data_IF_288857209798
#
_entry.id   IF_288857209798
#
_cell.length_a   1.000
_cell.length_b   1.000
_cell.length_c   1.000
_cell.angle_alpha   90.00
_cell.angle_beta   90.00
_cell.angle_gamma   90.00
#
_symmetry.space_group_name_H-M   'P 1'
#
loop_
_entity.id
_entity.type
_entity.pdbx_description
1 polymer ?
#
# COMPACT_ATOMS: atom_id res chain seq x y z
N UNK A 1 37.33 89.71 -40.01
CA UNK A 1 36.27 88.64 -39.65
C UNK A 1 36.39 88.00 -38.99
N UNK A 2 35.32 87.75 -37.64
CA UNK A 2 35.89 87.13 -36.43
C UNK A 2 34.41 86.05 -36.23
N UNK A 3 35.15 85.35 -36.11
CA UNK A 3 33.83 84.22 -35.55
C UNK A 3 34.44 83.48 -34.00
N UNK A 4 33.39 83.91 -33.12
CA UNK A 4 33.61 83.54 -31.67
C UNK A 4 33.08 81.90 -31.60
N UNK A 5 33.88 80.95 -31.30
CA UNK A 5 33.19 79.98 -30.28
C UNK A 5 32.98 79.45 -28.93
N UNK A 6 31.93 79.08 -29.29
CA UNK A 6 30.70 79.26 -27.47
C UNK A 6 31.36 77.61 -27.69
N UNK A 7 31.93 78.02 -25.97
CA UNK A 7 32.35 76.24 -25.48
C UNK A 7 30.93 76.23 -24.51
N UNK A 8 30.50 74.62 -24.44
CA UNK A 8 29.54 73.45 -24.32
C UNK A 8 29.89 73.32 -22.91
N UNK A 9 29.86 73.82 -21.82
CA UNK A 9 30.43 72.55 -20.55
C UNK A 9 29.72 71.21 -20.49
N UNK A 10 29.86 69.98 -20.64
CA UNK A 10 28.98 69.09 -20.63
C UNK A 10 29.68 68.83 -18.98
N UNK A 11 28.26 68.46 -18.42
CA UNK A 11 27.95 68.43 -16.50
C UNK A 11 28.09 66.56 -17.00
N UNK A 12 28.84 65.66 -16.31
CA UNK A 12 28.95 64.45 -16.30
C UNK A 12 28.27 64.27 -14.84
N UNK A 13 26.61 63.81 -14.79
CA UNK A 13 26.39 63.71 -13.72
C UNK A 13 26.87 61.76 -13.72
N UNK A 14 27.41 61.64 -12.62
CA UNK A 14 27.88 60.02 -12.36
C UNK A 14 26.11 59.64 -11.12
N UNK A 15 25.67 58.95 -12.59
CA UNK A 15 24.42 57.94 -11.46
C UNK A 15 25.31 56.79 -10.86
N UNK A 16 25.31 56.71 -9.35
CA UNK A 16 25.68 55.65 -8.69
C UNK A 16 24.58 54.26 -8.61
N UNK A 17 24.59 53.82 -9.85
CA UNK A 17 23.79 52.67 -9.64
C UNK A 17 24.35 51.37 -8.85
N UNK A 18 23.32 51.77 -7.65
CA UNK A 18 22.92 50.69 -6.45
C UNK A 18 22.95 49.32 -6.99
N UNK A 19 23.27 48.39 -7.46
CA UNK A 19 23.45 47.35 -7.82
C UNK A 19 22.97 46.66 -6.47
N UNK A 20 21.63 46.58 -6.07
CA UNK A 20 21.13 45.73 -5.16
C UNK A 20 21.03 44.33 -5.64
N UNK A 21 21.84 43.55 -5.11
CA UNK A 21 21.73 42.33 -5.10
C UNK A 21 20.49 41.69 -5.08
N UNK A 22 19.67 40.87 -5.46
CA UNK A 22 18.63 40.22 -5.11
C UNK A 22 19.09 39.17 -3.70
N UNK A 23 19.17 39.31 -2.35
CA UNK A 23 19.16 38.50 -1.66
C UNK A 23 18.51 36.99 -2.00
N UNK A 24 19.04 35.99 -2.98
CA UNK A 24 18.62 34.81 -2.58
C UNK A 24 18.42 34.69 -1.43
N UNK A 25 16.86 34.60 -1.34
CA UNK A 25 16.04 33.86 -0.24
C UNK A 25 16.65 31.92 -0.19
N UNK A 26 17.56 32.28 0.22
CA UNK A 26 18.20 30.79 0.80
C UNK A 26 16.35 29.78 1.19
N UNK A 27 15.64 29.24 0.16
CA UNK A 27 14.49 28.58 0.45
C UNK A 27 15.14 27.28 2.19
N UNK A 28 14.44 27.67 3.00
CA UNK A 28 14.41 27.34 4.19
C UNK A 28 14.51 25.36 3.81
N UNK A 29 15.26 25.00 3.82
CA UNK A 29 14.29 23.61 3.89
C UNK A 29 13.34 23.39 4.80
N UNK A 30 12.44 22.64 4.48
CA UNK A 30 11.38 22.15 5.06
C UNK A 30 11.45 21.78 6.27
N UNK A 31 11.14 22.20 7.28
CA UNK A 31 11.76 21.25 8.76
C UNK A 31 11.10 20.21 9.15
N UNK A 32 11.33 19.10 9.23
CA UNK A 32 10.28 17.52 10.23
C UNK A 32 9.40 18.78 10.78
N UNK A 33 9.74 19.04 11.91
CA UNK A 33 9.03 19.85 12.88
C UNK A 33 8.96 21.11 12.98
N UNK A 34 7.74 21.94 12.85
CA UNK A 34 8.09 23.35 13.45
C UNK A 34 8.84 23.46 14.81
N UNK A 35 9.85 24.78 15.20
CA UNK A 35 10.55 24.91 16.13
C UNK A 35 9.75 24.41 17.66
N UNK A 36 8.61 25.15 17.60
CA UNK A 36 8.11 25.29 18.64
C UNK A 36 7.36 23.69 19.23
N UNK A 37 7.41 22.28 18.20
CA UNK A 37 7.26 21.06 18.34
C UNK A 37 8.81 20.08 18.35
N UNK A 38 9.68 21.01 18.48
CA UNK A 38 11.10 20.33 18.52
C UNK A 38 11.53 19.38 19.22
N UNK A 39 10.98 20.07 20.87
CA UNK A 39 11.48 19.55 22.51
C UNK A 39 10.50 18.41 22.61
N UNK A 40 8.78 18.58 21.89
CA UNK A 40 8.00 17.57 22.45
C UNK A 40 8.32 16.14 21.31
N UNK A 41 9.45 16.69 19.93
CA UNK A 41 8.75 15.26 18.94
C UNK A 41 10.21 14.32 19.65
N UNK A 42 11.56 15.38 20.56
CA UNK A 42 12.47 14.37 20.74
C UNK A 42 12.02 13.81 22.21
N UNK A 43 11.11 14.21 22.92
CA UNK A 43 10.41 13.61 24.03
C UNK A 43 9.49 11.98 23.73
N UNK A 44 8.37 12.54 22.77
CA UNK A 44 7.57 11.30 22.53
C UNK A 44 8.40 10.63 21.14
N UNK A 45 9.50 10.37 20.37
CA UNK A 45 10.34 9.72 19.14
C UNK A 45 10.77 8.68 20.33
N UNK A 46 11.22 8.88 21.03
CA UNK A 46 12.04 7.51 21.94
C UNK A 46 10.80 6.76 22.36
N UNK A 47 9.71 6.70 23.19
CA UNK A 47 9.00 6.22 23.37
C UNK A 47 7.75 5.34 22.19
N UNK A 48 7.84 5.99 21.47
CA UNK A 48 7.09 5.85 19.93
C UNK A 48 7.49 4.59 19.38
N UNK A 49 9.28 4.67 19.17
CA UNK A 49 10.32 3.92 18.91
C UNK A 49 9.90 2.49 19.73
N UNK A 50 9.44 2.14 21.09
CA UNK A 50 9.30 1.39 21.65
C UNK A 50 8.29 0.54 21.47
N UNK A 51 7.19 1.22 20.88
CA UNK A 51 5.99 0.41 20.66
C UNK A 51 6.54 -0.65 19.54
N UNK A 52 5.59 -1.89 20.04
CA UNK A 52 5.12 -2.87 19.07
C UNK A 52 4.61 -2.25 17.65
N UNK A 53 5.06 -3.03 16.48
CA UNK A 53 4.70 -2.63 15.07
C UNK A 53 3.32 -3.63 15.28
N UNK A 54 2.10 -3.80 14.87
CA UNK A 54 1.21 -4.46 14.10
C UNK A 54 1.51 -4.01 12.18
N UNK A 55 1.91 -4.79 11.15
CA UNK A 55 2.21 -4.21 10.14
C UNK A 55 0.90 -5.12 9.10
N UNK A 56 -0.28 -4.14 9.03
CA UNK A 56 -1.41 -4.30 8.54
C UNK A 56 -1.29 -4.95 7.32
N UNK A 57 0.03 -4.51 6.35
CA UNK A 57 -0.36 -4.53 4.64
C UNK A 57 1.35 -4.97 4.42
N UNK A 58 1.82 -6.15 3.95
CA UNK A 58 3.20 -6.68 3.13
C UNK A 58 2.61 -7.66 1.89
N UNK A 59 4.33 -7.86 1.12
CA UNK A 59 4.35 -8.75 0.71
C UNK A 59 5.40 -9.34 0.68
N UNK A 60 5.53 -10.25 1.83
CA UNK A 60 6.86 -10.73 1.79
C UNK A 60 7.32 -12.25 1.12
N UNK A 61 8.62 -12.05 0.65
CA UNK A 61 8.53 -13.03 -0.14
C UNK A 61 9.97 -13.31 -0.50
N UNK A 62 10.44 -14.24 -0.69
CA UNK A 62 12.50 -15.01 -0.96
C UNK A 62 12.25 -14.39 -2.79
N UNK A 63 13.00 -13.78 -2.85
CA UNK A 63 13.77 -13.79 -4.47
C UNK A 63 13.53 -15.09 -5.70
N UNK A 64 13.01 -16.21 -5.07
CA UNK A 64 13.04 -17.32 -6.07
C UNK A 64 11.43 -17.54 -5.62
N UNK A 65 10.95 -17.42 -5.00
CA UNK A 65 9.42 -17.44 -4.57
C UNK A 65 8.55 -17.83 -5.82
N UNK A 66 8.02 -18.53 -6.15
CA UNK A 66 7.36 -18.85 -7.34
C UNK A 66 5.86 -17.96 -7.30
N UNK A 67 5.25 -17.88 -6.05
CA UNK A 67 3.96 -17.01 -6.23
C UNK A 67 4.03 -16.08 -6.94
N UNK A 68 2.59 -15.64 -7.73
CA UNK A 68 2.54 -14.54 -8.39
C UNK A 68 2.41 -12.99 -8.00
N UNK A 69 2.23 -12.99 -6.75
CA UNK A 69 2.17 -11.54 -5.94
C UNK A 69 3.90 -11.35 -5.97
N UNK A 70 5.30 -12.30 -5.84
CA UNK A 70 6.08 -12.00 -5.66
C UNK A 70 7.12 -11.33 -7.32
N UNK A 71 5.94 -11.66 -8.54
CA UNK A 71 6.24 -11.05 -9.61
C UNK A 71 6.69 -9.32 -10.08
N UNK A 72 7.65 -9.06 -10.51
CA UNK A 72 7.68 -8.03 -10.58
C UNK A 72 6.69 -7.01 -11.34
N UNK A 73 6.44 -5.72 -10.89
CA UNK A 73 5.44 -4.76 -11.66
C UNK A 73 5.90 -4.98 -12.57
N UNK A 74 5.15 -4.38 -13.80
CA UNK A 74 4.98 -3.41 -15.20
C UNK A 74 6.40 -2.79 -14.99
N UNK A 75 7.37 -2.37 -16.28
CA UNK A 75 8.23 -0.98 -16.17
C UNK A 75 7.33 -0.12 -16.02
N UNK A 76 7.79 0.99 -15.48
CA UNK A 76 7.19 2.30 -15.14
C UNK A 76 8.82 3.41 -14.07
N UNK A 77 8.16 4.38 -13.95
CA UNK A 77 8.93 5.46 -13.60
C UNK A 77 8.28 5.26 -12.04
N UNK A 78 9.10 4.92 -11.09
CA UNK A 78 9.05 4.43 -9.72
C UNK A 78 9.57 6.52 -9.09
N UNK A 79 8.61 6.63 -7.86
CA UNK A 79 8.44 7.78 -7.14
C UNK A 79 10.17 7.83 -7.22
N UNK A 80 10.93 9.04 -6.83
CA UNK A 80 12.41 9.32 -7.00
C UNK A 80 12.53 8.53 -5.20
N UNK A 81 12.24 8.37 -4.29
CA UNK A 81 12.51 7.35 -2.99
C UNK A 81 12.41 6.35 -3.17
N UNK A 82 11.45 5.35 -3.92
CA UNK A 82 11.72 3.99 -4.39
C UNK A 82 12.80 3.76 -5.66
N UNK A 83 13.64 4.76 -5.72
CA UNK A 83 14.91 4.08 -6.73
C UNK A 83 15.46 3.32 -6.40
N UNK A 84 16.48 2.42 -7.11
CA UNK A 84 17.80 1.89 -6.60
C UNK A 84 19.02 3.27 -5.56
N UNK A 85 19.18 4.06 -6.27
CA UNK A 85 19.96 5.11 -5.88
C UNK A 85 19.16 6.22 -4.66
N UNK A 86 18.35 5.73 -4.20
CA UNK A 86 18.07 6.28 -2.79
C UNK A 86 19.05 5.97 -1.67
N UNK A 87 19.75 7.42 -0.88
CA UNK A 87 20.78 7.19 0.00
C UNK A 87 19.66 6.62 1.33
N UNK A 88 18.25 6.80 0.85
CA UNK A 88 17.60 5.75 3.01
C UNK A 88 18.25 4.37 2.62
N UNK A 89 17.75 3.78 1.72
CA UNK A 89 17.79 2.12 0.94
C UNK A 89 19.33 1.67 1.31
N UNK A 90 20.44 2.42 1.32
CA UNK A 90 21.68 2.35 1.44
C UNK A 90 21.55 2.09 3.65
N UNK A 91 21.14 3.12 3.88
CA UNK A 91 20.81 3.26 5.12
C UNK A 91 20.24 1.91 5.68
N UNK A 92 19.20 1.69 5.04
CA UNK A 92 18.61 0.68 5.13
C UNK A 92 19.31 -1.03 5.22
N UNK A 93 20.83 -1.18 4.12
CA UNK A 93 21.21 -1.83 4.13
C UNK A 93 22.42 -1.69 5.11
N UNK A 94 22.51 -1.17 5.27
CA UNK A 94 23.76 -0.72 6.51
C UNK A 94 23.23 -1.15 8.11
N UNK A 95 21.91 -0.84 8.23
CA UNK A 95 21.31 -1.26 9.41
C UNK A 95 21.23 -2.34 9.43
N UNK A 96 20.49 -3.01 8.76
CA UNK A 96 19.91 -4.42 8.68
C UNK A 96 21.22 -5.01 8.49
N UNK A 97 22.20 -5.25 7.45
CA UNK A 97 23.05 -5.80 6.96
C UNK A 97 24.76 -5.88 7.05
N UNK A 98 25.08 -4.41 8.12
CA UNK A 98 26.34 -3.76 8.08
C UNK A 98 26.69 -3.61 7.13
N UNK A 99 26.12 -3.22 5.74
CA UNK A 99 26.67 -3.19 4.78
C UNK A 99 27.93 -1.83 4.35
N UNK A 100 29.01 -2.30 4.64
CA UNK A 100 30.61 -1.15 4.60
C UNK A 100 30.67 0.05 3.37
N UNK A 101 29.49 0.09 2.69
CA UNK A 101 30.01 0.86 1.26
C UNK A 101 29.20 1.68 1.28
N UNK A 102 29.08 3.04 0.75
CA UNK A 102 28.66 4.49 0.76
C UNK A 102 27.54 4.01 -0.51
N UNK A 103 27.35 3.33 -1.52
CA UNK A 103 26.22 2.51 -2.87
C UNK A 103 25.76 1.50 -2.46
N UNK A 104 25.21 1.31 -3.67
CA UNK A 104 24.81 -0.49 -3.70
C UNK A 104 25.30 -0.72 -5.46
N UNK A 105 26.39 -0.12 -6.05
CA UNK A 105 26.75 -0.46 -7.01
C UNK A 105 27.79 -1.22 -7.69
N UNK A 106 27.28 -2.01 -8.68
CA UNK A 106 28.15 -2.88 -9.15
C UNK A 106 28.96 -4.33 -7.82
N UNK A 107 29.39 -4.25 -7.71
CA UNK A 107 30.25 -5.54 -6.42
C UNK A 107 29.27 -5.19 -5.54
N UNK A 108 29.38 -4.06 -4.67
CA UNK A 108 28.28 -3.42 -3.51
C UNK A 108 27.35 -4.04 -3.64
N UNK A 109 26.44 -4.11 -4.62
CA UNK A 109 25.25 -4.56 -4.56
C UNK A 109 25.09 -6.03 -5.03
N UNK A 110 25.94 -6.75 -4.91
CA UNK A 110 27.14 -8.28 -5.38
C UNK A 110 26.86 -8.82 -3.89
N UNK A 111 27.79 -7.66 -3.21
CA UNK A 111 28.57 -8.06 -1.79
C UNK A 111 27.07 -8.38 -0.64
N UNK A 112 25.85 -7.25 -0.94
CA UNK A 112 24.27 -7.12 -0.50
C UNK A 112 23.64 -8.64 -0.59
N UNK A 113 23.84 -8.86 -1.82
CA UNK A 113 22.91 -10.35 -2.18
C UNK A 113 24.15 -11.39 -1.60
N UNK A 114 24.65 -11.37 -1.28
CA UNK A 114 25.33 -12.83 -0.92
C UNK A 114 25.44 -12.39 0.78
N UNK A 115 25.43 -11.37 1.11
CA UNK A 115 25.17 -11.56 2.73
C UNK A 115 23.92 -11.01 3.08
N UNK A 116 23.11 -11.50 2.10
CA UNK A 116 21.82 -11.81 2.40
C UNK A 116 21.26 -13.08 2.26
N UNK A 117 21.84 -14.12 1.19
CA UNK A 117 21.90 -15.32 1.43
C UNK A 117 22.90 -15.76 2.22
N UNK A 118 23.83 -15.56 3.24
CA UNK A 118 24.54 -15.82 3.98
C UNK A 118 23.59 -15.75 5.10
N UNK A 119 23.02 -14.83 5.98
CA UNK A 119 21.93 -14.35 6.52
C UNK A 119 20.86 -15.80 6.71
N UNK A 120 19.97 -15.62 5.56
CA UNK A 120 18.90 -17.13 5.02
C UNK A 120 19.71 -18.27 5.70
N UNK A 121 21.42 -18.95 4.70
CA UNK A 121 21.44 -19.85 5.30
C UNK A 121 21.62 -19.86 6.75
N UNK A 122 21.66 -19.08 7.74
CA UNK A 122 22.23 -18.94 9.10
C UNK A 122 21.02 -19.08 10.06
N UNK A 123 19.81 -18.50 9.28
CA UNK A 123 18.54 -18.70 9.85
C UNK A 123 17.43 -19.26 8.70
N UNK A 124 17.48 -20.54 9.03
CA UNK A 124 16.69 -21.54 7.56
C UNK A 124 15.04 -21.21 8.24
N UNK A 125 14.39 -21.25 7.43
CA UNK A 125 12.77 -21.34 6.92
C UNK A 125 12.39 -20.55 7.57
N UNK A 126 11.56 -20.16 8.38
CA UNK A 126 10.90 -18.80 9.14
C UNK A 126 11.98 -18.22 10.20
N UNK A 127 12.51 -18.55 10.36
CA UNK A 127 13.57 -18.05 10.96
C UNK A 127 14.38 -16.57 10.50
N UNK A 128 14.56 -16.66 9.13
CA UNK A 128 15.10 -15.55 8.81
C UNK A 128 14.19 -14.05 8.64
N UNK A 129 12.41 -14.72 8.37
CA UNK A 129 11.59 -14.01 8.60
C UNK A 129 11.77 -13.30 10.01
N UNK A 130 11.65 -13.93 10.36
CA UNK A 130 11.42 -13.62 12.32
C UNK A 130 12.46 -12.71 12.56
N UNK A 131 13.77 -13.19 12.50
CA UNK A 131 14.80 -12.26 12.71
C UNK A 131 14.86 -10.74 12.29
N UNK A 132 14.02 -11.05 11.13
CA UNK A 132 13.93 -9.63 10.01
C UNK A 132 12.62 -8.65 11.48
N UNK A 133 12.17 -9.20 11.33
CA UNK A 133 10.31 -8.57 12.45
C UNK A 133 10.86 -8.41 13.72
N UNK A 134 11.87 -9.05 14.34
CA UNK A 134 12.66 -8.66 14.89
C UNK A 134 13.37 -7.30 15.70
N UNK A 135 14.10 -7.41 14.55
CA UNK A 135 14.95 -6.36 14.36
C UNK A 135 14.42 -4.80 14.00
N UNK A 136 13.14 -5.50 13.71
CA UNK A 136 12.28 -4.07 13.42
C UNK A 136 11.18 -3.41 14.53
N UNK A 137 10.97 -4.26 15.05
CA UNK A 137 10.31 -4.32 16.17
C UNK A 137 8.53 -4.71 15.72
N UNK A 138 8.72 -5.06 14.61
CA UNK A 138 7.26 -5.80 14.31
C UNK A 138 6.67 -7.27 15.06
N UNK A 139 5.71 -7.22 15.54
CA UNK A 139 5.02 -8.20 16.24
C UNK A 139 4.48 -9.22 15.39
N UNK A 140 3.40 -8.96 14.74
CA UNK A 140 2.84 -9.25 13.59
C UNK A 140 2.72 -8.57 12.39
N UNK A 141 3.02 -9.26 11.35
CA UNK A 141 3.25 -8.33 10.06
C UNK A 141 1.68 -9.22 8.96
N UNK A 142 1.11 -8.75 8.38
CA UNK A 142 -0.22 -9.66 7.52
C UNK A 142 0.72 -9.48 5.90
N UNK A 143 0.26 -10.99 5.39
CA UNK A 143 0.87 -11.45 4.44
C UNK A 143 -0.23 -11.37 3.16
N UNK A 144 0.29 -10.65 1.67
CA UNK A 144 -0.36 -10.38 0.90
C UNK A 144 -0.01 -11.52 -0.15
N UNK A 145 -1.11 -12.61 -0.19
CA UNK A 145 -0.49 -13.91 -0.77
C UNK A 145 -1.64 -14.96 -1.55
N UNK A 146 -1.31 -15.18 -2.42
CA UNK A 146 -2.33 -16.41 -2.80
C UNK A 146 -2.19 -17.56 -1.94
N UNK A 147 -1.22 -17.87 -1.56
CA UNK A 147 -0.84 -19.71 -0.37
C UNK A 147 0.21 -19.30 0.51
N UNK A 148 0.05 -19.43 1.35
CA UNK A 148 1.68 -18.60 3.00
C UNK A 148 2.49 -20.09 2.30
N UNK A 149 3.51 -19.43 2.21
CA UNK A 149 4.66 -20.03 2.02
C UNK A 149 5.16 -20.46 3.31
N UNK A 150 5.86 -21.86 3.57
CA UNK A 150 6.24 -22.41 4.12
C UNK A 150 7.86 -21.49 5.67
N UNK A 151 8.05 -20.45 4.99
CA UNK A 151 9.30 -19.70 5.45
C UNK A 151 8.58 -18.83 5.99
N UNK A 152 7.08 -18.62 6.37
CA UNK A 152 6.44 -17.71 6.95
C UNK A 152 6.08 -18.06 8.04
N UNK A 153 6.35 -17.85 9.38
CA UNK A 153 6.10 -18.42 10.32
C UNK A 153 4.60 -17.98 10.80
N UNK A 154 3.40 -18.57 10.60
CA UNK A 154 1.95 -18.69 10.84
C UNK A 154 1.37 -17.68 12.56
N UNK A 155 2.52 -17.81 13.35
CA UNK A 155 2.32 -17.31 14.47
C UNK A 155 3.14 -15.24 14.14
N UNK A 156 3.49 -15.38 13.58
CA UNK A 156 4.12 -13.97 13.18
C UNK A 156 3.78 -12.86 12.12
N UNK A 157 3.23 -14.06 10.60
CA UNK A 157 2.35 -13.74 9.67
C UNK A 157 1.23 -14.16 9.73
N UNK A 158 0.05 -13.13 9.37
CA UNK A 158 -1.55 -13.17 9.14
C UNK A 158 -1.41 -13.45 7.39
N UNK A 159 -1.99 -14.40 6.98
CA UNK A 159 -2.42 -14.62 5.94
C UNK A 159 -3.69 -13.41 5.17
N UNK A 160 -3.65 -12.67 4.83
CA UNK A 160 -4.54 -11.93 3.65
C UNK A 160 -4.62 -12.84 2.07
N UNK A 161 -5.68 -13.02 1.71
CA UNK A 161 -5.99 -13.39 0.50
C UNK A 161 -6.24 -13.00 -0.48
N UNK A 162 -5.87 -13.18 -1.87
CA UNK A 162 -5.89 -12.61 -2.62
C UNK A 162 -7.23 -13.10 -3.64
N UNK A 163 -8.03 -12.00 -3.87
CA UNK A 163 -9.64 -13.19 -4.47
C UNK A 163 -9.70 -12.26 -5.75
N UNK A 164 -9.15 -11.12 -6.45
CA UNK A 164 -9.51 -10.46 -7.85
C UNK A 164 -9.54 -11.67 -8.99
N UNK A 165 -8.76 -12.73 -8.82
CA UNK A 165 -9.19 -14.07 -9.91
C UNK A 165 -10.64 -14.03 -10.37
N UNK A 166 -11.34 -14.19 -9.32
CA UNK A 166 -12.75 -14.69 -9.56
C UNK A 166 -13.54 -13.88 -10.49
N UNK A 167 -12.95 -12.57 -10.42
CA UNK A 167 -13.48 -11.90 -11.18
C UNK A 167 -12.88 -11.72 -12.95
N UNK A 168 -11.86 -12.61 -13.08
CA UNK A 168 -11.50 -12.70 -14.38
C UNK A 168 -11.70 -14.14 -14.90
N UNK A 169 -12.47 -14.76 -14.56
CA UNK A 169 -12.80 -16.02 -14.85
C UNK A 169 -12.61 -16.52 -17.19
N UNK A 170 -12.58 -15.56 -17.48
CA UNK A 170 -13.11 -15.69 -18.74
C UNK A 170 -11.92 -15.94 -19.57
N UNK A 171 -12.02 -15.18 -20.98
CA UNK A 171 -10.88 -14.80 -21.70
C UNK A 171 -10.38 -13.86 -22.08
N UNK A 172 -9.09 -13.53 -21.26
CA UNK A 172 -8.77 -12.12 -21.19
C UNK A 172 -7.95 -11.32 -22.05
N UNK A 173 -8.22 -12.35 -23.26
CA UNK A 173 -7.46 -11.67 -24.49
C UNK A 173 -7.62 -10.65 -24.56
N UNK A 174 -8.83 -9.87 -25.15
CA UNK A 174 -8.93 -7.95 -24.81
C UNK A 174 -9.36 -7.40 -23.77
N UNK A 175 -8.99 -8.15 -22.40
CA UNK A 175 -7.36 -6.98 -21.38
C UNK A 175 -6.70 -7.18 -21.72
N UNK A 176 -5.79 -7.93 -22.15
CA UNK A 176 -4.75 -8.30 -22.22
C UNK A 176 -3.81 -7.22 -23.28
N UNK A 177 -4.58 -7.54 -24.19
CA UNK A 177 -4.41 -5.79 -26.09
C UNK A 177 -4.81 -4.58 -25.22
N UNK A 178 -5.01 -4.53 -24.27
CA UNK A 178 -5.31 -3.06 -23.82
C UNK A 178 -4.18 -1.71 -23.91
N UNK A 179 -3.41 -3.02 -23.29
CA UNK A 179 -1.91 -2.10 -22.95
C UNK A 179 -1.11 -3.22 -22.27
N UNK A 180 0.59 -2.63 -22.59
CA UNK A 180 1.69 -3.94 -21.49
C UNK A 180 1.31 -4.04 -20.30
N UNK A 181 0.52 -3.00 -19.55
CA UNK A 181 0.67 -3.42 -18.19
C UNK A 181 -0.21 -4.35 -18.15
N UNK A 182 -1.52 -4.37 -18.94
CA UNK A 182 -2.72 -5.50 -18.91
C UNK A 182 -2.12 -7.03 -19.55
N UNK A 183 -1.74 -6.84 -20.13
CA UNK A 183 -0.16 -7.89 -20.82
C UNK A 183 0.29 -8.85 -19.99
N UNK A 184 0.89 -8.27 -18.99
CA UNK A 184 1.78 -8.78 -17.61
C UNK A 184 0.67 -9.33 -16.36
N UNK A 185 -0.53 -8.57 -16.26
CA UNK A 185 -1.22 -8.90 -15.08
C UNK A 185 -2.56 -9.75 -15.51
N UNK A 186 -2.84 -10.06 -17.00
CA UNK A 186 -3.66 -10.63 -17.49
C UNK A 186 -3.01 -12.44 -16.89
N UNK A 187 -2.43 -12.75 -17.58
CA UNK A 187 -1.37 -13.80 -17.22
C UNK A 187 -1.95 -14.52 -15.93
N UNK A 188 -1.12 -13.54 -14.89
CA UNK A 188 -1.11 -14.23 -13.27
C UNK A 188 -2.67 -14.25 -12.71
N UNK A 189 -3.36 -13.53 -13.35
CA UNK A 189 -4.89 -13.63 -12.93
C UNK A 189 -5.55 -15.38 -13.50
N UNK A 190 -5.22 -15.34 -14.33
CA UNK A 190 -5.45 -16.44 -14.89
C UNK A 190 -4.71 -17.40 -14.10
N UNK A 191 -3.45 -17.03 -13.68
CA UNK A 191 -2.95 -17.93 -12.72
C UNK A 191 -2.84 -18.30 -11.69
N UNK A 192 -3.67 -17.87 -11.12
CA UNK A 192 -4.48 -17.42 -9.86
C UNK A 192 -5.55 -18.13 -9.68
N UNK A 193 -6.58 -18.38 -10.68
CA UNK A 193 -7.95 -18.92 -10.29
C UNK A 193 -7.72 -20.29 -10.68
N UNK A 194 -6.52 -20.68 -11.48
CA UNK A 194 -6.10 -21.92 -11.71
C UNK A 194 -5.84 -22.45 -10.49
N UNK A 195 -4.78 -22.24 -9.52
CA UNK A 195 -4.44 -22.15 -8.02
C UNK A 195 -5.74 -22.76 -7.17
N UNK A 196 -6.77 -21.69 -7.17
CA UNK A 196 -8.38 -21.76 -6.26
C UNK A 196 -8.81 -23.47 -7.15
N UNK A 197 -9.03 -23.38 -8.42
CA UNK A 197 -9.26 -24.22 -9.11
C UNK A 197 -9.00 -25.75 -8.50
N UNK A 198 -7.73 -25.92 -8.32
CA UNK A 198 -6.80 -27.37 -8.47
C UNK A 198 -6.92 -27.42 -6.41
N UNK A 199 -7.10 -26.39 -5.89
CA UNK A 199 -7.16 -26.49 -4.39
C UNK A 199 -7.85 -26.86 -4.00
N UNK A 200 -9.60 -27.20 -4.43
CA UNK A 200 -10.74 -27.28 -4.08
C UNK A 200 -10.75 -28.21 -4.84
N UNK A 201 -10.05 -29.12 -5.89
CA UNK A 201 -10.56 -30.05 -6.88
C UNK A 201 -11.38 -30.14 -8.30
N UNK A 202 -11.79 -28.87 -8.38
CA UNK A 202 -12.29 -28.24 -9.43
C UNK A 202 -11.97 -28.44 -10.65
N UNK A 203 -12.28 -28.82 -11.79
CA UNK A 203 -11.41 -28.56 -13.08
C UNK A 203 -12.03 -27.59 -14.31
N UNK A 204 -11.64 -26.29 -14.98
CA UNK A 204 -12.67 -25.07 -15.19
C UNK A 204 -13.87 -24.69 -14.94
N UNK A 205 -14.02 -23.66 -15.59
CA UNK A 205 -15.32 -23.24 -14.80
C UNK A 205 -16.30 -23.97 -14.79
N UNK A 206 -17.36 -24.01 -13.16
CA UNK A 206 -19.06 -24.30 -13.58
C UNK A 206 -19.84 -24.27 -14.45
N UNK A 207 -20.39 -25.21 -14.69
CA UNK A 207 -21.68 -25.32 -15.74
C UNK A 207 -22.82 -23.93 -15.71
N UNK A 208 -23.00 -23.82 -14.46
CA UNK A 208 -23.63 -22.72 -14.46
C UNK A 208 -23.36 -21.67 -13.17
N UNK A 209 -23.47 -20.08 -13.39
CA UNK A 209 -23.56 -19.08 -12.82
C UNK A 209 -23.61 -19.11 -11.34
N UNK A 210 -24.46 -19.99 -11.12
CA UNK A 210 -24.88 -20.12 -9.43
C UNK A 210 -23.54 -20.87 -9.26
N UNK A 211 -23.47 -22.56 -10.22
CA UNK A 211 -22.28 -23.31 -9.45
C UNK A 211 -20.95 -22.50 -9.27
N UNK A 212 -20.59 -21.94 -10.60
CA UNK A 212 -19.27 -20.60 -9.83
C UNK A 212 -19.75 -19.79 -8.82
N UNK A 213 -20.48 -19.21 -8.52
CA UNK A 213 -20.83 -18.64 -7.38
C UNK A 213 -20.63 -19.43 -6.05
N UNK A 214 -21.32 -20.04 -6.23
CA UNK A 214 -21.03 -21.11 -5.40
C UNK A 214 -19.75 -21.87 -5.14
N UNK A 215 -18.97 -22.27 -5.75
CA UNK A 215 -17.48 -22.29 -6.18
C UNK A 215 -16.24 -21.21 -5.40
N UNK A 216 -17.25 -19.53 -5.77
CA UNK A 216 -16.15 -18.44 -4.80
C UNK A 216 -16.37 -18.78 -3.76
N UNK A 217 -17.80 -19.13 -3.42
CA UNK A 217 -18.16 -19.28 -1.45
C UNK A 217 -17.41 -20.04 -0.81
N UNK A 218 -16.98 -21.30 -1.77
CA UNK A 218 -16.21 -22.33 -1.55
C UNK A 218 -15.27 -21.88 -1.01
N UNK A 219 -14.58 -21.35 -1.98
CA UNK A 219 -12.97 -20.98 -1.77
C UNK A 219 -12.64 -19.96 -0.82
N UNK A 220 -13.35 -18.79 -0.52
CA UNK A 220 -13.14 -17.93 0.54
C UNK A 220 -13.33 -18.99 2.16
N UNK A 221 -14.32 -19.84 2.31
CA UNK A 221 -14.32 -20.87 3.44
C UNK A 221 -13.18 -21.38 3.19
N UNK A 222 -12.49 -21.94 2.13
CA UNK A 222 -11.05 -23.03 2.22
C UNK A 222 -10.54 -21.99 2.69
N UNK A 223 -10.05 -20.55 2.59
CA UNK A 223 -8.92 -19.99 2.76
C UNK A 223 -9.22 -19.45 4.36
N UNK A 224 -10.46 -19.40 5.36
CA UNK A 224 -10.49 -18.87 6.46
C UNK A 224 -10.21 -20.24 7.01
N UNK A 225 -10.46 -21.27 6.88
CA UNK A 225 -10.19 -22.47 7.28
C UNK A 225 -8.43 -22.60 6.80
N UNK A 226 -8.00 -22.64 6.37
CA UNK A 226 -6.44 -22.80 6.40
C UNK A 226 -5.13 -21.20 6.69
N UNK A 227 -6.45 -20.34 7.73
CA UNK A 227 -5.96 -19.31 8.61
C UNK A 227 -5.99 -18.14 7.61
N UNK A 228 -6.66 -17.61 6.37
CA UNK A 228 -6.96 -16.17 5.90
C UNK A 228 -7.47 -15.65 6.81
N UNK A 229 -7.28 -14.48 7.48
CA UNK A 229 -7.67 -13.48 8.44
C UNK A 229 -8.37 -12.43 7.95
N UNK A 230 -8.30 -12.32 6.25
CA UNK A 230 -8.51 -11.27 5.46
C UNK A 230 -8.51 -11.48 3.64
N UNK A 231 -9.75 -11.01 3.25
CA UNK A 231 -9.51 -10.75 1.58
C UNK A 231 -8.82 -9.74 0.86
N UNK A 232 -8.42 -9.64 -0.59
CA UNK A 232 -7.53 -8.65 -0.63
C UNK A 232 -8.34 -8.24 -2.25
N UNK A 233 -8.48 -7.20 -2.86
CA UNK A 233 -8.83 -6.75 -4.28
C UNK A 233 -7.60 -5.89 -4.26
N UNK A 234 -7.21 -6.08 -5.89
CA UNK A 234 -6.41 -4.79 -6.49
C UNK A 234 -6.88 -4.56 -7.60
N UNK A 235 -8.52 -4.83 -7.78
CA UNK A 235 -9.36 -4.14 -9.38
C UNK A 235 -8.91 -3.44 -9.88
N UNK A 236 -8.11 -1.98 -9.28
CA UNK A 236 -7.35 -1.04 -9.41
C UNK A 236 -6.87 -0.75 -9.63
N UNK A 237 -5.99 -2.08 -10.21
CA UNK A 237 -4.91 -2.17 -11.46
C UNK A 237 -5.53 -2.13 -12.80
N UNK A 238 -7.16 -2.70 -12.95
CA UNK A 238 -7.48 -3.22 -14.03
C UNK A 238 -8.66 -2.55 -14.62
N UNK A 239 -9.28 -1.98 -13.53
CA UNK A 239 -10.70 -1.39 -13.48
C UNK A 239 -10.73 -0.27 -12.80
N UNK A 240 -12.02 0.67 -12.98
CA UNK A 240 -12.19 1.75 -11.91
C UNK A 240 -12.98 0.92 -10.58
N UNK A 241 -12.98 1.35 -9.83
CA UNK A 241 -13.67 0.95 -8.21
C UNK A 241 -14.93 1.25 -8.26
N UNK A 242 -15.64 1.74 -9.47
CA UNK A 242 -16.75 1.95 -9.38
C UNK A 242 -17.70 0.30 -9.80
N UNK A 243 -18.21 -0.01 -8.90
CA UNK A 243 -19.03 -1.64 -8.77
C UNK A 243 -20.51 -1.44 -8.89
N UNK A 244 -21.08 -1.36 -9.96
CA UNK A 244 -22.52 -1.33 -9.91
C UNK A 244 -23.11 -2.34 -9.65
N UNK A 245 -24.54 -2.41 -9.17
CA UNK A 245 -25.17 -3.36 -8.63
C UNK A 245 -26.39 -4.14 -10.02
N UNK A 246 -25.49 -5.40 -10.63
CA UNK A 246 -26.11 -5.37 -11.87
C UNK A 246 -27.07 -7.07 -11.06
N UNK A 247 -28.37 -6.66 -12.17
CA UNK A 247 -29.57 -7.83 -11.83
C UNK A 247 -28.90 -9.40 -11.87
N UNK A 248 -29.13 -10.36 -10.97
CA UNK A 248 -28.44 -11.37 -11.34
C UNK A 248 -28.71 -12.37 -12.22
N UNK A 249 -29.60 -12.28 -12.86
CA UNK A 249 -30.02 -13.11 -13.99
C UNK A 249 -29.25 -12.19 -15.61
N UNK A 250 -28.96 -11.01 -15.36
CA UNK A 250 -27.67 -10.23 -16.56
C UNK A 250 -26.72 -11.31 -16.37
N UNK A 251 -25.94 -10.93 -14.85
CA UNK A 251 -23.93 -11.84 -14.62
C UNK A 251 -24.46 -13.01 -15.13
N UNK A 252 -25.81 -13.83 -15.53
CA UNK A 252 -26.19 -15.22 -15.32
C UNK A 252 -25.91 -15.70 -16.94
N UNK A 253 -26.68 -14.48 -17.58
CA UNK A 253 -26.59 -14.95 -19.01
C UNK A 253 -24.98 -14.25 -19.43
N UNK A 254 -24.34 -13.36 -18.86
CA UNK A 254 -22.70 -13.28 -19.72
C UNK A 254 -22.53 -14.43 -18.96
N UNK A 255 -22.51 -14.87 -17.77
CA UNK A 255 -21.49 -15.85 -17.30
C UNK A 255 -21.64 -17.46 -18.06
N UNK A 256 -22.95 -17.48 -19.31
CA UNK A 256 -23.43 -19.00 -19.67
C UNK A 256 -22.73 -18.45 -21.24
N UNK A 257 -22.91 -17.38 -21.72
CA UNK A 257 -22.16 -16.98 -23.20
C UNK A 257 -20.57 -16.95 -22.91
N UNK A 258 -20.08 -16.49 -21.83
CA UNK A 258 -18.68 -16.20 -21.78
C UNK A 258 -17.62 -18.09 -21.38
N UNK A 259 -18.72 -18.44 -20.13
CA UNK A 259 -17.55 -19.63 -19.98
C UNK A 259 -16.59 -20.63 -20.68
N UNK A 260 -17.71 -20.85 -22.04
CA UNK A 260 -17.02 -21.43 -23.26
C UNK A 260 -15.61 -20.81 -23.83
N UNK A 261 -15.26 -19.94 -23.60
CA UNK A 261 -13.98 -19.36 -23.97
C UNK A 261 -13.63 -18.69 -25.09
N UNK A 262 -15.03 -17.69 -25.16
CA UNK A 262 -15.24 -16.51 -26.31
C UNK A 262 -14.79 -15.29 -25.51
N UNK A 263 -14.20 -14.42 -26.06
CA UNK A 263 -13.71 -12.79 -25.25
C UNK A 263 -15.23 -12.04 -25.12
N UNK A 264 -15.27 -11.62 -24.19
CA UNK A 264 -16.31 -10.29 -23.49
C UNK A 264 -15.92 -9.61 -24.20
N UNK A 265 -17.09 -8.62 -24.28
CA UNK A 265 -17.25 -7.20 -24.67
C UNK A 265 -16.59 -6.89 -23.00
N UNK A 266 -16.19 -5.66 -23.20
CA UNK A 266 -15.22 -4.60 -21.81
C UNK A 266 -16.77 -4.46 -20.86
N UNK A 267 -17.84 -3.78 -21.38
CA UNK A 267 -18.90 -3.46 -20.76
C UNK A 267 -19.68 -4.66 -20.08
N UNK A 268 -20.06 -5.75 -20.79
CA UNK A 268 -20.30 -7.29 -20.29
C UNK A 268 -19.34 -7.70 -19.24
N UNK A 269 -18.02 -7.53 -19.44
CA UNK A 269 -17.08 -8.17 -18.43
C UNK A 269 -17.33 -7.10 -17.02
N UNK A 270 -17.11 -6.30 -17.44
CA UNK A 270 -17.08 -5.17 -15.76
C UNK A 270 -18.72 -5.38 -15.62
N UNK A 271 -20.03 -5.52 -16.02
CA UNK A 271 -20.83 -6.07 -15.17
C UNK A 271 -20.44 -7.47 -14.36
N UNK A 272 -20.37 -8.49 -15.40
CA UNK A 272 -19.95 -9.96 -14.60
C UNK A 272 -19.37 -9.16 -13.41
N UNK A 273 -17.88 -8.61 -13.45
CA UNK A 273 -16.74 -8.38 -12.26
C UNK A 273 -17.65 -7.43 -11.16
N UNK A 274 -18.46 -7.04 -11.79
CA UNK A 274 -19.78 -5.78 -10.48
C UNK A 274 -20.30 -7.29 -9.42
N UNK A 275 -20.82 -7.86 -10.70
CA UNK A 275 -21.67 -8.89 -9.48
C UNK A 275 -20.94 -9.70 -8.47
N UNK A 276 -19.85 -10.45 -8.83
CA UNK A 276 -19.24 -11.02 -8.47
C UNK A 276 -18.24 -10.54 -7.52
N UNK A 277 -17.88 -9.70 -7.33
CA UNK A 277 -17.43 -8.60 -6.33
C UNK A 277 -18.37 -8.25 -5.16
N UNK A 278 -19.41 -8.10 -5.43
CA UNK A 278 -20.66 -7.96 -4.87
C UNK A 278 -20.96 -9.28 -3.79
N UNK A 279 -20.60 -10.16 -4.47
CA UNK A 279 -20.98 -11.70 -4.12
C UNK A 279 -20.16 -12.05 -2.87
N UNK A 280 -18.52 -11.82 -3.01
CA UNK A 280 -17.28 -12.03 -2.06
C UNK A 280 -17.48 -10.62 -1.69
N UNK A 281 -18.17 -9.36 -1.74
CA UNK A 281 -17.75 -8.98 -0.31
C UNK A 281 -19.24 -9.09 0.47
N UNK A 282 -20.24 -9.85 -0.10
CA UNK A 282 -21.46 -10.27 0.73
C UNK A 282 -20.75 -11.57 1.62
N UNK A 283 -20.35 -12.51 0.94
CA UNK A 283 -19.69 -13.57 1.47
C UNK A 283 -18.69 -13.49 3.02
N UNK A 284 -17.63 -12.31 2.62
CA UNK A 284 -16.60 -12.03 3.17
C UNK A 284 -17.06 -11.65 4.59
N UNK A 285 -17.90 -11.01 4.16
CA UNK A 285 -18.90 -10.11 5.40
C UNK A 285 -19.48 -11.16 6.21
N UNK A 286 -20.07 -12.29 5.57
CA UNK A 286 -20.59 -13.43 6.57
C UNK A 286 -19.80 -14.52 7.24
N UNK A 287 -18.66 -14.31 6.54
CA UNK A 287 -17.30 -14.89 7.24
C UNK A 287 -16.24 -14.44 8.23
N UNK A 288 -16.37 -13.29 8.33
CA UNK A 288 -16.14 -12.19 9.16
C UNK A 288 -14.51 -12.57 8.27
N UNK A 289 -14.17 -12.34 7.17
CA UNK A 289 -12.90 -11.88 6.70
C UNK A 289 -12.89 -10.21 6.34
N UNK A 290 -12.38 -9.34 6.59
CA UNK A 290 -12.46 -8.02 6.70
C UNK A 290 -11.87 -7.69 4.85
N UNK A 291 -12.88 -6.71 4.19
CA UNK A 291 -12.04 -6.99 2.48
C UNK A 291 -11.05 -5.51 2.53
N UNK A 292 -9.86 -5.94 1.83
CA UNK A 292 -9.10 -4.84 1.71
C UNK A 292 -9.03 -4.41 0.43
N UNK A 293 -8.98 -3.71 0.20
CA UNK A 293 -9.42 -2.68 -1.64
C UNK A 293 -7.80 -1.95 -1.49
N UNK A 294 -7.01 -2.53 -2.81
CA UNK A 294 -5.92 -1.31 -3.06
C UNK A 294 -6.94 -0.01 -3.26
N UNK A 295 -5.97 1.23 -3.31
CA UNK A 295 -6.95 2.51 -3.14
C UNK A 295 -5.57 3.63 -3.49
N UNK A 296 -4.82 3.04 -4.75
CA UNK A 296 -3.58 4.18 -4.32
C UNK A 296 -2.83 3.86 -6.02
N UNK A 297 -1.76 4.61 -6.18
CA UNK A 297 -1.16 4.43 -7.17
C UNK A 297 -0.54 3.11 -7.42
N UNK A 298 -0.66 2.40 -8.45
CA UNK A 298 -0.29 0.96 -8.71
C UNK A 298 1.38 1.06 -9.74
N UNK A 299 2.02 0.32 -10.45
CA UNK A 299 2.72 -0.18 -10.98
C UNK A 299 2.05 -0.20 -12.09
N UNK A 300 3.04 0.45 -13.17
CA UNK A 300 3.03 0.88 -14.34
C UNK A 300 3.25 1.72 -15.78
N UNK A 301 3.22 1.78 -16.86
CA UNK A 301 3.03 3.30 -17.62
C UNK A 301 1.86 3.48 -18.23
N UNK A 302 0.69 2.37 -18.06
CA UNK A 302 -0.73 2.59 -18.40
C UNK A 302 -1.42 2.38 -16.82
N UNK A 303 -1.58 2.64 -16.09
CA UNK A 303 -2.54 2.66 -14.59
C UNK A 303 -2.80 3.94 -14.72
N UNK A 304 -4.34 4.26 -14.73
CA UNK A 304 -5.64 5.14 -14.40
C UNK A 304 -5.27 5.25 -13.60
N UNK A 305 -4.84 6.31 -12.95
CA UNK A 305 -5.41 7.04 -11.44
C UNK A 305 -6.69 7.33 -11.22
N UNK A 306 -7.51 7.82 -12.12
CA UNK A 306 -8.86 7.82 -11.81
C UNK A 306 -9.38 6.69 -11.09
N UNK A 307 -8.99 5.26 -11.14
CA UNK A 307 -9.74 4.00 -10.94
C UNK A 307 -9.78 3.58 -9.63
N UNK A 308 -8.53 4.59 -8.68
CA UNK A 308 -8.10 4.68 -7.65
C UNK A 308 -8.80 5.13 -6.61
N UNK A 309 -10.06 6.55 -7.23
CA UNK A 309 -10.81 7.48 -6.70
C UNK A 309 -11.65 6.58 -5.48
N UNK A 310 -11.61 6.84 -4.34
CA UNK A 310 -12.17 5.92 -3.47
C UNK A 310 -13.33 6.43 -3.42
N UNK A 311 -14.33 7.90 -4.12
CA UNK A 311 -15.38 8.26 -4.30
C UNK A 311 -16.38 7.15 -4.94
N UNK A 312 -15.58 6.25 -5.95
CA UNK A 312 -16.43 5.25 -6.72
C UNK A 312 -16.68 3.99 -5.89
N UNK A 313 -16.25 3.47 -4.70
CA UNK A 313 -16.93 3.17 -3.96
C UNK A 313 -17.87 3.03 -2.77
N UNK A 314 -18.09 4.43 -2.93
CA UNK A 314 -19.29 5.32 -2.12
C UNK A 314 -20.61 4.51 -2.21
N UNK A 315 -20.54 3.96 -3.53
CA UNK A 315 -22.27 3.10 -3.13
C UNK A 315 -22.41 1.77 -2.58
N UNK A 316 -20.71 1.02 -2.37
CA UNK A 316 -20.64 -0.18 -2.02
C UNK A 316 -20.87 -0.44 -0.94
N UNK A 317 -20.15 0.75 0.01
CA UNK A 317 -19.41 1.21 1.02
C UNK A 317 -20.40 1.69 1.86
N UNK A 318 -21.82 2.44 1.34
CA UNK A 318 -22.74 2.84 2.06
C UNK A 318 -24.40 1.38 1.47
N UNK A 319 -24.10 0.74 1.27
CA UNK A 319 -25.13 -0.48 0.88
C UNK A 319 -25.27 -0.97 2.21
N UNK A 320 -26.56 -0.75 3.04
CA UNK A 320 -26.55 -1.93 3.82
C UNK A 320 -26.82 -3.21 3.81
N UNK A 321 -26.64 -3.84 2.85
CA UNK A 321 -26.67 -5.06 2.75
C UNK A 321 -24.87 -5.68 3.20
N UNK A 322 -24.13 -4.88 3.14
CA UNK A 322 -22.28 -4.78 3.49
C UNK A 322 -22.07 -4.77 5.25
N UNK A 323 -23.57 -4.10 5.61
CA UNK A 323 -23.19 -3.66 7.09
C UNK A 323 -22.75 -4.17 8.11
N UNK A 324 -22.25 -5.68 7.57
CA UNK A 324 -21.13 -6.53 8.15
C UNK A 324 -19.54 -6.80 7.93
N UNK A 325 -19.73 -6.42 6.77
CA UNK A 325 -18.46 -6.76 6.30
C UNK A 325 -17.84 -5.17 6.42
N UNK A 326 -16.54 -5.62 7.38
CA UNK A 326 -15.53 -4.63 7.52
C UNK A 326 -14.86 -4.17 5.81
N UNK A 327 -14.21 -2.86 5.68
CA UNK A 327 -13.48 -2.29 4.65
C UNK A 327 -12.09 -2.11 5.13
N UNK A 328 -11.16 -1.88 4.39
CA UNK A 328 -9.85 -1.17 4.73
C UNK A 328 -9.46 -1.10 3.21
N UNK A 329 -9.63 0.51 3.09
CA UNK A 329 -8.98 1.21 2.33
C UNK A 329 -7.34 0.93 2.46
N UNK A 330 -6.56 0.36 1.08
CA UNK A 330 -5.48 -0.25 1.61
C UNK A 330 -4.51 1.15 0.94
N UNK A 331 -3.78 1.44 1.37
CA UNK A 331 -3.03 3.24 0.94
C UNK A 331 -3.60 4.27 1.23
N UNK A 332 -4.35 4.64 2.10
CA UNK A 332 -5.44 4.91 2.64
C UNK A 332 -6.39 6.39 1.65
N UNK A 333 -6.49 5.62 -0.20
CA UNK A 333 -7.00 6.36 -1.15
C UNK A 333 -5.48 7.28 -1.78
N UNK A 334 -4.31 7.18 -1.35
CA UNK A 334 -3.52 8.47 -1.85
C UNK A 334 -3.28 8.21 -3.30
N UNK A 335 -3.73 9.24 -4.36
CA UNK A 335 -3.67 10.91 -3.96
C UNK A 335 -5.30 11.29 -3.20
N UNK A 336 -5.84 10.88 -2.94
CA UNK A 336 -7.13 11.08 -2.70
C UNK A 336 -7.50 11.07 -1.17
N UNK A 337 -6.05 10.78 -0.76
CA UNK A 337 -6.29 10.90 0.62
C UNK A 337 -7.40 11.86 2.00
N UNK A 338 -7.27 12.71 1.54
CA UNK A 338 -8.80 13.98 2.15
C UNK A 338 -9.85 13.33 1.75
N UNK A 339 -10.20 12.89 0.74
CA UNK A 339 -11.72 12.17 0.61
C UNK A 339 -11.30 10.89 1.30
N UNK A 340 -10.25 10.24 1.17
CA UNK A 340 -10.50 8.91 2.16
C UNK A 340 -10.63 8.82 3.45
N UNK A 341 -10.40 9.92 4.33
CA UNK A 341 -10.64 9.90 5.61
C UNK A 341 -12.14 10.25 6.02
N UNK A 342 -12.61 10.39 5.13
CA UNK A 342 -13.94 10.74 5.36
C UNK A 342 -15.34 9.70 5.10
N UNK A 343 -14.40 8.87 4.37
CA UNK A 343 -14.62 7.13 4.26
C UNK A 343 -14.96 6.58 5.50
N UNK A 344 -13.64 6.64 6.18
CA UNK A 344 -13.31 6.19 7.67
C UNK A 344 -14.81 6.92 8.74
N UNK A 345 -15.40 7.83 8.45
CA UNK A 345 -16.99 8.00 8.73
C UNK A 345 -17.86 7.18 9.44
N UNK A 346 -17.54 6.30 8.06
CA UNK A 346 -18.60 4.87 8.20
C UNK A 346 -18.16 3.94 9.21
N UNK A 347 -18.75 3.39 9.88
CA UNK A 347 -18.63 2.24 11.20
C UNK A 347 -17.79 1.50 11.02
N UNK A 348 -17.96 0.68 9.51
CA UNK A 348 -17.05 -0.59 9.15
C UNK A 348 -15.91 0.10 8.12
N UNK A 349 -15.82 0.83 7.79
CA UNK A 349 -14.67 1.73 7.29
C UNK A 349 -13.42 2.03 7.97
N UNK A 350 -11.92 1.39 7.44
CA UNK A 350 -10.29 1.64 8.10
C UNK A 350 -9.88 2.00 6.56
N UNK A 351 -8.84 2.61 7.08
CA UNK A 351 -7.78 3.23 5.98
C UNK A 351 -6.25 2.90 6.60
N UNK A 352 -6.01 2.33 5.84
CA UNK A 352 -4.52 1.55 5.72
C UNK A 352 -3.15 2.44 5.35
N UNK A 353 -2.17 2.65 5.62
CA UNK A 353 -1.02 4.39 5.71
C UNK A 353 -0.35 3.47 4.21
N UNK A 354 -0.34 2.04 4.40
CA UNK A 354 0.74 1.57 3.73
C UNK A 354 1.21 2.32 2.30
N UNK A 355 2.54 1.81 1.87
CA UNK A 355 3.00 2.70 0.39
C UNK A 355 3.11 3.91 0.37
N UNK A 356 2.33 4.70 0.91
CA UNK A 356 2.35 6.11 1.52
C UNK A 356 3.68 6.59 1.57
N UNK A 357 4.07 5.66 2.76
CA UNK A 357 5.73 5.79 3.29
C UNK A 357 6.54 5.50 2.87
N UNK A 358 6.44 4.86 1.71
CA UNK A 358 7.86 4.22 0.81
C UNK A 358 7.29 5.54 -0.14
N UNK A 359 6.36 6.39 -0.54
CA UNK A 359 6.24 7.41 -1.57
C UNK A 359 7.04 8.64 -1.25
N UNK A 360 6.42 9.09 -0.11
CA UNK A 360 6.74 10.47 0.63
C UNK A 360 7.82 10.31 1.47
N UNK A 361 8.77 11.39 1.42
CA UNK A 361 9.60 11.25 2.72
C UNK A 361 8.52 12.12 4.19
N UNK A 362 9.35 11.85 5.42
CA UNK A 362 8.76 11.82 6.32
C UNK A 362 7.96 13.36 6.85
N UNK A 363 8.64 14.75 5.88
CA UNK A 363 8.04 15.83 5.93
C UNK A 363 6.87 16.02 5.30
N UNK A 364 6.59 15.07 4.19
CA UNK A 364 4.91 15.08 3.72
C UNK A 364 4.28 14.08 4.19
N UNK A 365 4.78 13.01 4.68
CA UNK A 365 3.69 11.79 4.88
C UNK A 365 3.30 12.34 6.40
N UNK A 366 4.18 13.14 7.48
CA UNK A 366 3.69 13.80 8.40
C UNK A 366 2.28 15.06 8.18
N UNK A 367 1.99 15.60 7.20
CA UNK A 367 1.13 16.15 6.84
C UNK A 367 -0.31 15.21 6.05
N UNK A 368 -0.09 14.21 5.64
CA UNK A 368 -1.23 13.20 5.76
C UNK A 368 -1.76 12.81 6.90
N UNK A 369 -0.62 12.00 7.80
CA UNK A 369 -0.83 11.33 9.12
C UNK A 369 -1.99 12.48 10.13
N UNK A 370 -1.30 13.36 10.36
CA UNK A 370 -1.26 14.63 10.87
C UNK A 370 -3.41 14.72 10.87
N UNK A 371 -3.49 14.82 9.61
CA UNK A 371 -5.04 15.15 9.01
C UNK A 371 -6.09 13.60 9.32
N UNK A 372 -5.16 12.65 9.14
CA UNK A 372 -6.07 11.54 9.24
C UNK A 372 -6.14 11.10 10.73
N UNK A 373 -5.15 11.77 11.46
CA UNK A 373 -5.29 11.25 13.13
C UNK A 373 -6.11 12.82 13.81
N UNK A 374 -6.20 13.40 13.59
CA UNK A 374 -7.17 14.86 13.78
C UNK A 374 -8.59 14.17 13.65
N UNK A 375 -8.74 12.95 12.52
CA UNK A 375 -10.43 13.13 12.55
C UNK A 375 -10.94 11.96 12.99
N UNK A 376 -9.99 10.69 12.51
CA UNK A 376 -10.29 9.58 13.28
C UNK A 376 -9.45 8.58 13.70
N UNK A 377 -8.59 8.83 14.68
CA UNK A 377 -7.30 7.99 14.55
C UNK A 377 -7.96 6.34 15.43
N UNK A 378 -8.17 6.31 15.89
CA UNK A 378 -9.25 4.78 15.97
C UNK A 378 -9.48 4.10 14.62
N UNK A 379 -9.62 4.49 13.57
CA UNK A 379 -9.39 3.80 12.17
C UNK A 379 -8.62 3.71 11.78
N UNK A 380 -7.41 4.18 11.68
CA UNK A 380 -5.93 4.27 10.91
C UNK A 380 -5.13 3.23 11.37
N UNK A 381 -4.82 2.59 10.53
CA UNK A 381 -3.58 1.34 10.27
C UNK A 381 -2.33 1.61 10.10
N UNK A 382 -1.41 1.15 10.54
CA UNK A 382 -0.43 1.21 10.41
C UNK A 382 0.39 -0.16 9.34
N UNK A 383 0.53 0.42 7.85
CA UNK A 383 1.41 -0.88 7.25
C UNK A 383 2.57 -0.61 6.74
N UNK A 384 3.13 -1.79 5.72
CA UNK A 384 4.47 -0.99 5.56
C UNK A 384 4.49 -1.37 3.71
N UNK A 385 3.42 -2.15 3.47
CA UNK A 385 3.43 -2.56 1.79
C UNK A 385 4.81 -3.04 0.69
N UNK A 386 6.09 -3.31 2.58
CA UNK A 386 7.09 -4.49 2.23
C UNK A 386 6.83 -5.11 1.10
N UNK A 387 7.65 -4.51 -0.09
CA UNK A 387 7.82 -5.41 -1.43
C UNK A 387 9.22 -5.98 -2.13
N UNK A 388 9.36 -6.72 -2.86
CA UNK A 388 11.16 -6.53 -3.44
C UNK A 388 10.94 -5.35 -4.12
N UNK A 389 12.04 -4.70 -4.02
CA UNK A 389 12.35 -3.27 -4.62
C UNK A 389 13.18 -4.04 -6.09
N UNK A 390 13.66 -4.81 -6.33
CA UNK A 390 14.56 -5.28 -7.55
C UNK A 390 16.10 -5.86 -7.30
N UNK A 391 16.73 -5.85 -8.00
CA UNK A 391 18.03 -6.15 -8.21
C UNK A 391 18.93 -6.68 -6.77
N UNK A 392 19.91 -5.52 -5.93
CA UNK A 392 20.05 -6.37 -4.58
C UNK A 392 18.88 -5.79 -3.20
N UNK A 393 18.27 -4.85 -3.70
CA UNK A 393 17.02 -4.63 -2.66
C UNK A 393 15.64 -5.15 -2.52
N UNK A 394 15.40 -5.63 -1.35
CA UNK A 394 14.65 -6.98 -1.33
C UNK A 394 13.48 -6.56 -0.41
N UNK A 395 12.49 -6.94 0.09
CA UNK A 395 11.13 -6.43 0.99
C UNK A 395 12.06 -6.12 2.55
N UNK A 396 13.20 -6.75 2.45
CA UNK A 396 14.21 -6.33 3.97
C UNK A 396 14.18 -4.82 4.19
N UNK A 397 14.84 -4.08 3.18
CA UNK A 397 15.04 -2.90 3.43
C UNK A 397 13.26 -1.86 2.75
N UNK A 398 12.81 -2.37 2.31
CA UNK A 398 11.34 -1.95 1.98
C UNK A 398 10.63 -1.96 3.54
N UNK A 399 10.57 -2.68 4.40
CA UNK A 399 10.39 -2.87 5.79
C UNK A 399 11.15 -2.06 6.63
N UNK A 400 12.10 -1.79 6.41
CA UNK A 400 13.19 -0.69 7.29
C UNK A 400 12.77 0.45 6.70
N UNK A 401 12.37 0.67 5.68
CA UNK A 401 12.41 2.10 4.86
C UNK A 401 10.75 2.79 5.53
N UNK A 402 9.85 2.01 5.66
CA UNK A 402 8.34 1.67 6.25
C UNK A 402 8.18 2.10 7.45
N UNK A 403 8.89 1.16 8.51
CA UNK A 403 9.33 1.67 10.09
C UNK A 403 9.66 2.57 10.50
N UNK A 404 10.50 2.97 8.95
CA UNK A 404 11.64 4.15 9.72
C UNK A 404 10.89 5.46 9.95
N UNK A 405 10.10 5.73 8.22
CA UNK A 405 9.37 6.90 7.93
C UNK A 405 8.18 7.24 8.79
N UNK A 406 8.06 6.13 9.36
CA UNK A 406 6.17 6.02 10.09
C UNK A 406 6.46 6.73 11.31
N UNK A 407 7.35 5.53 12.10
CA UNK A 407 7.98 6.43 13.49
C UNK A 407 8.12 7.38 13.23
N UNK A 408 8.76 8.53 12.45
CA UNK A 408 9.54 10.03 12.53
C UNK A 408 8.44 10.98 12.37
N UNK A 409 7.68 10.84 10.86
CA UNK A 409 6.63 11.64 10.76
C UNK A 409 5.82 11.54 11.80
N UNK A 410 4.90 10.10 12.28
CA UNK A 410 3.86 9.99 13.11
C UNK A 410 4.61 11.12 14.59
N UNK A 411 5.73 10.74 14.85
CA UNK A 411 6.60 11.30 16.11
C UNK A 411 6.32 13.04 15.82
N UNK A 412 6.43 13.39 14.73
CA UNK A 412 6.27 14.73 14.08
C UNK A 412 4.90 15.34 14.07
N UNK A 413 4.02 14.78 13.96
CA UNK A 413 2.85 15.05 13.33
C UNK A 413 1.90 14.98 15.22
N UNK A 414 2.49 14.24 15.79
CA UNK A 414 1.74 14.22 17.43
C UNK A 414 2.41 15.41 17.63
N UNK A 415 3.84 15.63 17.68
CA UNK A 415 4.39 16.51 18.58
C UNK A 415 3.77 18.00 18.21
N UNK A 416 3.47 18.10 16.83
CA UNK A 416 2.95 19.58 16.23
C UNK A 416 1.27 19.89 16.81
N UNK A 417 0.68 18.44 16.89
CA UNK A 417 -0.79 18.87 17.50
C UNK A 417 -0.87 18.85 18.99
N UNK A 418 0.12 18.18 19.95
CA UNK A 418 0.59 18.69 21.24
C UNK A 418 1.08 20.16 21.63
N UNK A 419 2.23 20.33 20.25
CA UNK A 419 2.39 22.33 20.63
C UNK A 419 1.01 22.75 20.44
N UNK A 420 -0.27 23.04 19.36
CA UNK A 420 -0.55 23.33 19.00
C UNK A 420 -1.69 23.54 20.28
N UNK A 421 -1.69 22.43 21.02
CA UNK A 421 -2.45 22.27 22.51
C UNK A 421 -3.99 21.72 21.81
N UNK A 422 -3.84 21.14 20.90
CA UNK A 422 -5.10 20.36 19.93
C UNK A 422 -5.25 18.75 21.21
N UNK A 423 -4.07 18.15 21.52
CA UNK A 423 -4.20 17.04 22.34
C UNK A 423 -2.78 17.31 23.88
N UNK A 424 -2.70 16.52 24.42
CA UNK A 424 -1.96 16.37 25.41
C UNK A 424 -0.63 14.78 25.16
N UNK A 425 0.22 15.14 25.68
CA UNK A 425 1.64 14.28 25.06
C UNK A 425 0.58 13.01 25.97
N UNK A 426 -0.03 12.46 26.49
CA UNK A 426 -0.15 11.16 27.10
C UNK A 426 -2.09 10.96 25.85
N UNK A 427 -2.62 11.79 25.28
CA UNK A 427 -3.76 11.00 24.20
C UNK A 427 -2.85 11.10 23.19
N UNK A 428 -1.18 11.57 22.63
CA UNK A 428 -0.60 11.58 21.32
C UNK A 428 0.10 10.27 21.96
N UNK A 429 0.76 9.69 22.98
CA UNK A 429 1.09 8.31 23.22
C UNK A 429 -0.06 7.28 22.93
N UNK A 430 -1.31 7.32 23.29
CA UNK A 430 -2.22 6.92 23.42
C UNK A 430 -2.77 6.44 21.57
N UNK A 431 -2.73 7.62 21.19
CA UNK A 431 -3.34 7.49 19.33
C UNK A 431 -1.81 6.55 18.66
N UNK A 432 -0.33 7.48 19.56
CA UNK A 432 0.76 6.25 18.40
C UNK A 432 0.44 4.66 18.71
N UNK A 433 0.03 4.08 19.86
CA UNK A 433 -0.22 2.86 20.33
C UNK A 433 -1.49 2.41 19.34
N UNK A 434 -2.76 3.50 19.19
CA UNK A 434 -3.99 2.65 18.57
C UNK A 434 -3.71 2.59 16.93
N UNK A 435 -2.62 3.64 16.32
CA UNK A 435 -2.31 3.64 15.38
C UNK A 435 -1.41 3.03 14.35
N UNK A 436 -0.34 2.45 15.83
CA UNK A 436 0.62 1.77 14.96
C UNK A 436 0.26 -0.37 15.25
N UNK A 437 -0.50 -0.33 16.19
CA UNK A 437 -0.61 -2.07 16.35
C UNK A 437 -2.06 -1.75 16.92
N UNK A 438 -3.16 -1.19 17.54
CA UNK A 438 -4.23 -1.39 18.60
C UNK A 438 -5.32 -1.19 18.04
N UNK A 439 -5.49 -0.67 17.16
CA UNK A 439 -6.65 -0.72 15.99
C UNK A 439 -6.28 -1.91 14.62
N UNK A 440 -5.48 -2.35 14.06
CA UNK A 440 -5.20 -3.59 13.79
C UNK A 440 -4.94 -4.73 14.47
N UNK A 441 -4.63 -4.90 15.50
CA UNK A 441 -4.91 -6.28 16.83
C UNK A 441 -6.44 -6.17 16.97
N UNK A 442 -7.01 -5.05 17.31
CA UNK A 442 -8.47 -4.94 17.64
C UNK A 442 -9.38 -5.79 16.48
N UNK A 443 -8.40 -5.08 15.21
CA UNK A 443 -10.02 -5.43 14.24
C UNK A 443 -9.86 -6.58 13.67
N UNK A 444 -8.80 -7.54 13.63
CA UNK A 444 -8.42 -9.12 13.48
C UNK A 444 -8.40 -10.19 14.61
N UNK A 445 -8.69 -9.64 16.24
CA UNK A 445 -9.21 -10.48 17.16
C UNK A 445 -10.36 -11.08 17.12
N UNK A 446 -11.51 -10.83 16.22
CA UNK A 446 -12.45 -11.60 16.66
C UNK A 446 -12.71 -12.49 15.42
N UNK A 447 -11.53 -12.33 14.35
CA UNK A 447 -10.92 -13.66 12.93
C UNK A 447 -10.29 -14.89 13.66
N UNK A 448 -10.42 -15.00 15.05
CA UNK A 448 -9.10 -15.89 15.60
C UNK A 448 -10.23 -16.98 16.61
N UNK A 449 -11.68 -16.96 16.68
CA UNK A 449 -12.30 -17.60 17.44
C UNK A 449 -12.23 -17.30 18.93
N UNK A 450 -12.06 -16.47 19.44
CA UNK A 450 -11.41 -16.56 21.01
C UNK A 450 -12.52 -15.33 20.94
N UNK A 451 -13.90 -15.85 21.27
CA UNK A 451 -15.12 -15.27 21.75
C UNK A 451 -14.98 -14.38 22.91
N UNK A 452 -15.46 -13.25 22.89
CA UNK A 452 -16.11 -12.75 24.47
C UNK A 452 -16.39 -13.08 24.96
#
# INVERSE_FOLDING_TARGET
MTLRALGFGCFVAAAAVLATTPARLAAQARPLVAPAAAAIYDRLLPSIDRIKLFDHHAHPALPDDPDVDAAPPPPGNLPLRMREDNPELVAAARALFALPFSDLDGPHGQWLIDRKAALRAQHPGAQYFDWLLDRLGIETSMANRVAMPRYLDPARFKWVAFVDSFMFPFDNAGLASRNPDEAVYMPLQTKMLRLWERGLGVSGLPPAYEDYLAFVTRALEDARRRGAVAVKFEASYFRSLAFDDPPRDVAARIYDRYRGGSVPSMSEYATFQDAVFRHIVSEAGQLHLPVHIHSSVGGGDYFHLSNVNVLNLENVLRDPRYGRTVFVLIHGGYPFDREAVFMASMRNVYLDSSATELMLYPTEFKDVLRRWLELYPEKITFGTDAYPFGGALGVEEAYWLGVQSTRTALAAALAEMVAAHEIDEARALAVAHMYLHDTAAGLYAFSTGRGR
#
